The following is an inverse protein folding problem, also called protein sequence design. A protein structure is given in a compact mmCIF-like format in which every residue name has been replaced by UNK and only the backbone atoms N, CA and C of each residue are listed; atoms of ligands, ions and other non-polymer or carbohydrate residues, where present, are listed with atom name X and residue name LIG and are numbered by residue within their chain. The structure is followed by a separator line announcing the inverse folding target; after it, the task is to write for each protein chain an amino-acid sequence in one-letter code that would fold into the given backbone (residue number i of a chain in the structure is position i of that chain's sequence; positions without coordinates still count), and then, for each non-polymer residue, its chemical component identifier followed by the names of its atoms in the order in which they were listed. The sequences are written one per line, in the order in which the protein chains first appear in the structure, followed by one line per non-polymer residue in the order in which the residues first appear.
data_IF_757008770619
#
_entry.id   IF_757008770619
#
_cell.length_a   1.000
_cell.length_b   1.000
_cell.length_c   1.000
_cell.angle_alpha   90.00
_cell.angle_beta   90.00
_cell.angle_gamma   90.00
#
_symmetry.space_group_name_H-M   'P 1'
#
loop_
_entity.id
_entity.type
_entity.pdbx_description
1 polymer ?
#
# COMPACT_ATOMS: atom_id res chain seq x y z
N UNK A 1 -6.30 13.57 11.93
CA UNK A 1 -6.76 12.32 11.06
C UNK A 1 -6.20 11.51 10.87
N UNK A 2 -5.80 10.12 10.51
CA UNK A 2 -4.75 9.60 10.27
C UNK A 2 -5.53 8.26 9.74
N UNK A 3 -5.01 7.43 8.79
CA UNK A 3 -5.46 6.41 7.69
C UNK A 3 -4.61 5.18 7.96
N UNK A 4 -4.77 4.58 8.56
CA UNK A 4 -3.79 3.36 8.50
C UNK A 4 -4.42 1.91 7.53
N UNK A 5 -3.20 2.37 6.75
CA UNK A 5 -2.85 1.01 6.21
C UNK A 5 -2.23 -0.21 6.41
N UNK A 6 -3.33 -1.01 7.05
CA UNK A 6 -3.52 -2.58 7.43
C UNK A 6 -3.06 -3.41 6.24
N UNK A 7 -1.65 -3.61 5.87
CA UNK A 7 -1.61 -4.32 4.64
C UNK A 7 -2.28 -6.26 5.35
N UNK A 8 -3.27 -6.83 5.05
CA UNK A 8 -3.62 -7.98 5.10
C UNK A 8 -2.55 -9.16 4.81
N UNK A 9 -2.15 -9.81 5.55
CA UNK A 9 -1.23 -10.60 5.92
C UNK A 9 -1.12 -11.62 4.42
N UNK A 10 -0.34 -11.22 3.27
CA UNK A 10 -0.49 -12.48 1.94
C UNK A 10 -0.69 -13.56 2.75
N UNK A 11 -1.87 -13.76 1.85
CA UNK A 11 -1.91 -15.82 1.85
C UNK A 11 -1.25 -15.93 0.96
N UNK A 12 -0.05 -16.64 1.22
CA UNK A 12 0.84 -17.62 0.15
C UNK A 12 -0.35 -18.66 -0.07
N UNK A 13 -1.20 -18.30 -1.50
CA UNK A 13 -2.04 -19.51 -1.44
C UNK A 13 -0.88 -20.78 -2.43
N UNK A 14 0.05 -21.38 -0.98
CA UNK A 14 0.86 -22.61 -1.95
C UNK A 14 1.40 -23.00 -0.58
N UNK A 15 0.64 -24.08 -0.06
CA UNK A 15 0.81 -24.99 1.19
C UNK A 15 1.87 -25.89 0.21
N UNK A 16 3.20 -25.88 0.22
CA UNK A 16 4.38 -26.41 0.28
C UNK A 16 4.20 -27.55 1.22
N UNK A 17 3.42 -28.75 1.74
CA UNK A 17 3.39 -29.79 2.12
C UNK A 17 5.06 -30.28 2.17
N UNK A 18 6.46 -29.58 2.83
CA UNK A 18 7.03 -30.92 3.21
C UNK A 18 6.74 -32.07 3.83
N UNK A 19 6.41 -33.18 2.72
CA UNK A 19 6.84 -34.20 3.04
C UNK A 19 7.30 -34.61 3.97
N UNK A 20 7.40 -35.36 4.92
CA UNK A 20 8.68 -36.00 6.29
C UNK A 20 9.50 -37.26 5.33
N UNK A 21 10.49 -36.90 5.56
CA UNK A 21 11.22 -37.99 4.84
C UNK A 21 11.08 -38.36 6.54
N UNK A 22 10.95 -39.06 7.01
CA UNK A 22 11.56 -40.12 7.97
C UNK A 22 11.02 -41.50 7.96
N UNK A 23 12.07 -42.17 7.22
CA UNK A 23 12.08 -43.88 7.61
C UNK A 23 13.47 -44.29 7.53
N UNK A 24 13.89 -44.93 8.32
CA UNK A 24 14.91 -45.29 8.72
C UNK A 24 14.50 -47.16 8.71
N UNK A 25 14.55 -47.86 7.68
CA UNK A 25 14.23 -49.13 7.45
C UNK A 25 15.73 -49.40 6.94
N UNK A 26 16.77 -50.12 7.92
CA UNK A 26 17.96 -51.19 7.55
C UNK A 26 16.93 -52.51 6.79
N UNK A 27 17.69 -52.23 5.40
CA UNK A 27 17.71 -53.45 4.72
C UNK A 27 19.34 -53.86 3.46
N UNK A 28 19.82 -54.74 4.94
CA UNK A 28 21.06 -55.56 3.77
C UNK A 28 20.43 -55.64 2.22
N UNK A 29 21.07 -54.93 1.36
CA UNK A 29 21.28 -55.47 0.10
C UNK A 29 22.47 -55.57 -0.55
N UNK A 30 23.05 -56.59 -0.98
CA UNK A 30 24.09 -56.72 -1.19
C UNK A 30 24.45 -55.98 -2.53
N UNK A 31 25.16 -55.19 -2.67
CA UNK A 31 25.71 -54.52 -3.77
C UNK A 31 25.95 -53.25 -3.77
N UNK A 32 26.86 -52.28 -3.43
CA UNK A 32 27.58 -51.09 -3.68
C UNK A 32 27.19 -50.08 -4.81
N UNK A 33 26.25 -50.14 -5.00
CA UNK A 33 25.95 -49.00 -6.13
C UNK A 33 26.18 -48.07 -5.11
N UNK A 34 26.90 -47.00 -5.07
CA UNK A 34 26.92 -45.64 -4.23
C UNK A 34 26.55 -44.53 -5.34
N UNK A 35 25.34 -44.93 -5.20
CA UNK A 35 24.39 -43.16 -5.60
C UNK A 35 24.96 -41.98 -5.30
N UNK A 36 25.95 -41.33 -5.40
CA UNK A 36 26.29 -40.38 -5.32
C UNK A 36 25.30 -38.60 -5.26
N UNK A 37 24.39 -38.76 -4.87
CA UNK A 37 23.40 -37.82 -5.01
C UNK A 37 24.53 -36.30 -4.58
N UNK A 38 24.72 -35.76 -5.90
CA UNK A 38 25.10 -34.44 -5.26
C UNK A 38 24.41 -33.70 -4.54
N UNK A 39 24.04 -33.46 -3.41
CA UNK A 39 23.00 -32.56 -3.12
C UNK A 39 23.21 -31.51 -3.21
N UNK A 40 22.76 -30.31 -4.01
CA UNK A 40 23.40 -28.70 -3.73
C UNK A 40 22.38 -27.93 -2.45
N UNK A 41 22.57 -28.84 -1.43
CA UNK A 41 21.64 -28.21 -0.37
C UNK A 41 22.72 -26.99 0.02
N UNK A 42 23.79 -26.87 0.12
CA UNK A 42 25.18 -25.55 0.89
C UNK A 42 24.05 -24.22 0.09
N UNK A 43 24.26 -24.34 -1.42
CA UNK A 43 23.74 -23.69 -1.97
C UNK A 43 21.81 -23.26 -1.97
N UNK A 44 21.17 -24.00 -2.00
CA UNK A 44 19.76 -24.23 -1.90
C UNK A 44 19.85 -23.07 -0.24
N UNK A 45 20.39 -23.40 0.53
CA UNK A 45 20.34 -23.11 1.78
C UNK A 45 20.82 -21.70 1.52
N UNK A 46 21.94 -20.89 1.30
CA UNK A 46 22.72 -19.88 1.11
C UNK A 46 21.72 -18.86 0.25
N UNK A 47 20.71 -19.30 -0.46
CA UNK A 47 19.92 -18.65 -1.38
C UNK A 47 18.92 -18.51 -0.45
N UNK A 48 17.98 -19.65 0.30
CA UNK A 48 17.12 -18.71 1.25
C UNK A 48 17.56 -18.21 2.54
N UNK A 49 18.66 -18.39 3.06
CA UNK A 49 19.02 -17.03 3.96
C UNK A 49 19.18 -15.88 3.39
N UNK A 50 19.55 -15.66 1.64
CA UNK A 50 19.85 -14.50 1.30
C UNK A 50 18.33 -13.87 0.89
N UNK A 51 17.53 -14.78 0.50
CA UNK A 51 16.24 -14.36 0.42
C UNK A 51 15.15 -13.83 1.70
N UNK A 52 15.03 -14.55 2.89
CA UNK A 52 15.23 -14.56 4.55
C UNK A 52 15.34 -12.95 4.69
N UNK A 53 16.76 -13.04 4.27
CA UNK A 53 17.22 -11.09 5.16
C UNK A 53 16.58 -10.38 4.25
N UNK A 54 16.31 -10.35 2.89
CA UNK A 54 16.15 -9.61 1.92
C UNK A 54 14.46 -9.31 2.09
N UNK A 55 13.82 -10.37 2.31
CA UNK A 55 12.43 -10.08 2.34
C UNK A 55 11.43 -8.86 2.80
N UNK A 56 12.08 -8.89 4.08
CA UNK A 56 11.35 -7.53 4.76
C UNK A 56 11.76 -6.35 4.24
N UNK A 57 12.70 -5.86 3.58
CA UNK A 57 13.14 -4.73 2.54
C UNK A 57 12.40 -4.94 1.24
N UNK A 58 12.15 -5.28 0.88
CA UNK A 58 11.21 -5.57 -0.05
C UNK A 58 9.59 -5.19 -0.12
N UNK A 59 9.17 -6.05 1.29
CA UNK A 59 7.72 -5.63 1.62
C UNK A 59 7.44 -4.19 2.05
N UNK A 60 8.52 -3.69 3.20
CA UNK A 60 8.41 -2.17 3.57
C UNK A 60 8.57 -1.66 2.22
N UNK A 61 9.27 -1.47 1.15
CA UNK A 61 9.24 -0.65 -0.02
C UNK A 61 8.22 -1.04 -0.82
N UNK A 62 7.76 -2.03 -0.62
CA UNK A 62 6.54 -2.44 -1.54
C UNK A 62 5.02 -1.45 -0.71
N UNK A 63 5.35 -1.51 0.89
CA UNK A 63 4.05 -0.72 1.34
C UNK A 63 4.22 0.73 1.35
N UNK A 64 5.60 1.20 1.24
CA UNK A 64 5.75 2.69 1.02
C UNK A 64 5.33 3.10 -0.53
N UNK A 65 5.68 2.30 -1.46
CA UNK A 65 4.95 2.03 -2.84
C UNK A 65 3.29 2.51 -2.93
N UNK A 66 2.68 1.63 -2.41
CA UNK A 66 1.17 1.44 -2.17
C UNK A 66 0.79 2.69 -1.28
N UNK A 67 1.90 3.44 -0.26
CA UNK A 67 1.20 4.62 0.43
C UNK A 67 1.49 5.96 -0.81
N UNK A 68 2.28 6.47 -1.63
CA UNK A 68 2.57 6.67 -2.60
C UNK A 68 1.51 6.72 -3.35
N UNK A 69 0.99 5.78 -3.81
CA UNK A 69 -0.25 5.22 -4.62
C UNK A 69 -1.33 5.69 -4.38
N UNK A 70 -1.73 5.70 -3.10
CA UNK A 70 -2.75 5.95 -2.19
C UNK A 70 -3.14 7.63 -2.20
N UNK A 71 -1.62 7.79 -1.54
CA UNK A 71 -1.33 9.14 -1.44
C UNK A 71 -2.08 10.17 -3.15
N UNK A 72 -1.50 9.95 -4.13
CA UNK A 72 -1.96 9.81 -5.26
C UNK A 72 -3.46 10.19 -5.70
N UNK A 73 -4.18 8.76 -5.70
CA UNK A 73 -5.65 8.26 -5.82
C UNK A 73 -6.50 9.70 -5.67
N UNK A 74 -5.67 9.54 -4.08
CA UNK A 74 -6.82 11.14 -2.80
C UNK A 74 -6.54 12.16 -3.59
N UNK A 75 -5.46 12.49 -4.32
CA UNK A 75 -4.78 14.17 -4.88
C UNK A 75 -5.73 14.27 -5.96
N UNK A 76 -5.76 13.10 -6.72
CA UNK A 76 -6.28 12.92 -8.40
C UNK A 76 -7.90 12.82 -8.18
N UNK A 77 -8.13 11.89 -7.13
CA UNK A 77 -10.09 12.26 -7.06
C UNK A 77 -10.49 13.44 -6.39
N UNK A 78 -9.90 13.94 -5.83
CA UNK A 78 -10.24 15.30 -4.41
C UNK A 78 -10.19 16.60 -5.73
N UNK A 79 -8.85 16.18 -6.70
CA UNK A 79 -9.33 17.66 -7.87
C UNK A 79 -9.89 17.48 -8.86
N UNK A 80 -10.36 16.13 -9.04
CA UNK A 80 -11.61 15.54 -9.91
C UNK A 80 -12.94 16.20 -9.40
N UNK A 81 -13.17 16.82 -8.18
CA UNK A 81 -14.22 16.67 -7.50
C UNK A 81 -14.82 15.49 -6.99
N UNK A 82 -14.07 14.43 -6.98
CA UNK A 82 -14.89 13.36 -6.25
C UNK A 82 -13.99 12.73 -4.91
N UNK A 83 -15.40 12.18 -3.90
CA UNK A 83 -14.80 11.69 -2.60
C UNK A 83 -14.59 10.40 -3.23
N UNK A 84 -13.95 9.44 -1.74
CA UNK A 84 -13.70 8.41 -1.63
C UNK A 84 -14.63 7.16 -2.48
N UNK A 85 -15.56 7.09 -3.04
CA UNK A 85 -15.99 6.24 -3.35
C UNK A 85 -15.87 6.55 -5.05
N UNK A 86 -15.61 7.91 -5.63
CA UNK A 86 -15.83 8.10 -6.83
C UNK A 86 -17.22 9.07 -7.26
N UNK A 87 -17.53 8.96 -6.21
CA UNK A 87 -19.01 10.07 -6.00
C UNK A 87 -18.84 11.63 -6.64
N UNK A 88 -19.35 12.22 -6.72
CA UNK A 88 -19.09 13.39 -7.22
C UNK A 88 -19.55 14.52 -5.82
N UNK A 89 -18.80 15.38 -5.16
CA UNK A 89 -19.20 15.93 -4.06
C UNK A 89 -20.16 17.14 -4.19
N UNK A 90 -21.01 16.68 -3.14
CA UNK A 90 -22.17 17.72 -2.63
C UNK A 90 -21.79 19.35 -3.25
N UNK A 91 -22.45 20.07 -4.05
CA UNK A 91 -22.05 21.19 -4.46
C UNK A 91 -21.57 22.48 -2.96
N UNK A 92 -21.23 23.74 -3.63
CA UNK A 92 -21.01 24.49 -2.59
C UNK A 92 -22.41 25.36 -2.31
N UNK A 93 -22.83 26.23 -1.20
CA UNK A 93 -23.66 27.10 -0.96
C UNK A 93 -23.96 28.08 -1.97
N UNK A 94 -25.25 28.56 -2.40
CA UNK A 94 -25.17 29.58 -3.21
C UNK A 94 -24.42 30.63 -2.66
N UNK A 95 -24.38 31.21 -1.73
CA UNK A 95 -23.51 32.51 -1.00
C UNK A 95 -21.92 32.09 -1.25
N UNK A 96 -21.54 30.90 -1.02
CA UNK A 96 -19.78 30.94 -1.32
C UNK A 96 -19.50 30.50 -2.81
N UNK A 97 -21.02 30.27 -3.82
CA UNK A 97 -20.37 30.20 -5.19
C UNK A 97 -20.21 31.76 -5.21
N UNK A 98 -21.27 32.41 -5.07
CA UNK A 98 -21.20 34.11 -4.91
C UNK A 98 -20.01 35.10 -5.00
N UNK A 99 -19.26 34.08 -3.61
CA UNK A 99 -17.83 34.44 -3.12
C UNK A 99 -16.67 34.17 -3.86
N UNK A 100 -16.66 33.09 -4.40
CA UNK A 100 -15.99 32.24 -5.25
C UNK A 100 -15.67 33.19 -6.78
N UNK A 101 -17.08 33.48 -7.23
CA UNK A 101 -17.20 34.51 -8.50
C UNK A 101 -16.59 35.43 -8.35
N UNK A 102 -17.07 36.35 -7.10
CA UNK A 102 -15.97 37.74 -6.83
C UNK A 102 -14.68 37.46 -6.98
N UNK A 103 -14.39 36.57 -6.72
CA UNK A 103 -12.91 36.60 -6.74
C UNK A 103 -12.43 36.08 -7.57
N UNK A 104 -13.15 35.30 -8.58
CA UNK A 104 -12.10 34.79 -9.52
C UNK A 104 -11.96 33.34 -9.69
N UNK A 105 -12.61 32.84 -8.57
CA UNK A 105 -12.04 31.32 -8.35
C UNK A 105 -13.00 30.76 -9.00
N UNK A 106 -12.78 28.98 -9.12
CA UNK A 106 -13.53 28.21 -9.77
C UNK A 106 -14.40 27.87 -8.67
N UNK A 107 -16.06 27.64 -9.46
CA UNK A 107 -16.74 27.26 -8.58
C UNK A 107 -16.99 25.62 -8.25
N UNK A 108 -16.09 24.88 -8.79
CA UNK A 108 -15.73 23.42 -9.23
C UNK A 108 -15.49 22.98 -7.82
N UNK A 109 -16.09 22.09 -7.10
CA UNK A 109 -16.07 21.62 -5.68
C UNK A 109 -14.41 20.63 -5.62
N UNK A 110 -13.55 21.27 -5.36
CA UNK A 110 -12.61 19.89 -5.73
C UNK A 110 -11.11 20.34 -4.31
N UNK A 111 -11.63 20.69 -3.81
CA UNK A 111 -11.45 21.39 -2.57
C UNK A 111 -9.72 22.00 -2.43
N UNK A 112 -9.35 22.60 -3.54
CA UNK A 112 -8.55 23.54 -3.93
C UNK A 112 -8.63 25.41 -3.69
N UNK A 113 -9.07 25.70 -3.05
CA UNK A 113 -9.26 27.14 -2.34
C UNK A 113 -8.10 27.70 -2.20
N UNK A 114 -7.09 27.38 -1.96
CA UNK A 114 -5.55 28.13 -2.31
C UNK A 114 -4.42 26.44 -2.37
N UNK A 115 -4.77 25.61 -2.66
CA UNK A 115 -4.36 24.89 -3.05
C UNK A 115 -3.25 24.25 -1.60
N UNK A 116 -3.59 24.78 -0.32
CA UNK A 116 -2.40 24.56 0.82
C UNK A 116 -2.68 23.17 1.51
N UNK A 117 -4.27 22.92 1.27
CA UNK A 117 -5.01 21.43 1.94
C UNK A 117 -3.89 20.54 0.97
N UNK A 118 -4.38 19.97 -0.12
CA UNK A 118 -4.00 19.28 -1.33
C UNK A 118 -2.33 18.93 -1.39
N UNK A 119 -1.88 20.37 -1.31
CA UNK A 119 -0.54 20.42 -1.27
C UNK A 119 0.33 19.69 -0.24
N UNK A 120 -0.07 20.06 0.90
CA UNK A 120 0.39 19.29 2.37
C UNK A 120 0.51 18.28 2.44
N UNK A 121 -0.30 17.48 1.30
CA UNK A 121 -0.44 16.39 0.96
C UNK A 121 0.88 15.21 0.23
N UNK A 122 2.15 15.89 0.67
CA UNK A 122 3.28 15.43 0.05
C UNK A 122 3.62 13.82 0.29
N UNK A 123 4.37 12.82 -0.69
CA UNK A 123 5.06 11.51 0.15
C UNK A 123 5.70 11.67 1.05
N UNK A 124 6.51 13.06 1.40
CA UNK A 124 7.71 13.09 2.68
C UNK A 124 7.04 13.15 3.82
N UNK A 125 6.27 14.39 4.20
CA UNK A 125 5.32 14.69 5.01
C UNK A 125 4.48 13.98 6.02
N UNK A 126 3.44 13.47 4.74
CA UNK A 126 2.31 12.44 4.75
C UNK A 126 2.32 10.54 5.26
N UNK A 127 3.41 10.18 4.29
CA UNK A 127 3.09 9.24 4.71
C UNK A 127 4.56 8.74 5.54
N UNK A 128 3.93 8.26 6.98
CA UNK A 128 5.16 7.64 8.29
C UNK A 128 4.83 6.35 8.71
N UNK A 129 6.39 5.74 8.49
CA UNK A 129 6.28 3.95 8.87
C UNK A 129 6.03 3.99 10.46
N UNK A 130 4.86 3.49 11.03
CA UNK A 130 4.43 3.23 12.23
C UNK A 130 4.45 1.86 12.92
N UNK A 131 5.41 0.99 12.51
CA UNK A 131 5.87 -0.29 12.38
C UNK A 131 6.74 -1.34 11.77
N UNK A 132 6.35 -2.40 11.65
CA UNK A 132 6.98 -3.19 11.02
C UNK A 132 5.91 -3.68 9.95
N UNK A 133 6.41 -3.51 8.40
CA UNK A 133 5.40 -3.46 7.29
C UNK A 133 4.06 -2.38 7.28
N UNK A 134 4.51 -1.45 7.99
CA UNK A 134 3.36 -0.58 8.36
C UNK A 134 3.35 1.17 7.94
N UNK A 135 2.79 1.27 7.07
CA UNK A 135 2.49 2.83 7.26
C UNK A 135 1.51 3.19 7.52
N UNK A 136 1.19 4.47 7.97
CA UNK A 136 0.48 5.91 7.72
C UNK A 136 0.10 7.10 7.36
N UNK A 137 -0.69 7.85 6.92
CA UNK A 137 -1.08 8.75 6.29
C UNK A 137 -1.47 9.38 6.77
N UNK A 138 -1.20 10.31 7.41
CA UNK A 138 -1.78 11.82 7.97
C UNK A 138 -1.64 13.00 7.88
N UNK A 139 -2.16 14.29 8.12
CA UNK A 139 -2.34 15.73 7.80
C UNK A 139 -0.80 15.62 8.75
N UNK A 140 0.71 16.36 8.28
CA UNK A 140 1.28 16.89 9.56
C UNK A 140 0.99 18.27 10.02
N UNK A 141 0.59 18.61 9.04
CA UNK A 141 0.26 20.09 9.36
C UNK A 141 -0.74 20.10 10.40
N UNK A 142 -1.04 21.19 11.30
CA UNK A 142 -2.39 21.43 12.25
C UNK A 142 -3.10 21.86 11.41
N UNK A 143 -3.02 23.09 10.79
CA UNK A 143 -3.78 23.76 10.27
C UNK A 143 -4.58 23.12 8.80
N UNK A 144 -3.62 22.49 8.35
CA UNK A 144 -4.13 21.60 6.94
C UNK A 144 -5.10 20.46 7.53
N UNK A 145 -4.51 20.15 8.60
CA UNK A 145 -5.56 18.68 9.39
C UNK A 145 -6.97 19.54 10.15
N UNK A 146 -6.94 20.44 10.24
CA UNK A 146 -8.03 20.61 10.96
C UNK A 146 -9.21 21.24 9.87
N UNK A 147 -8.55 21.85 9.03
CA UNK A 147 -9.25 21.94 7.51
C UNK A 147 -10.05 20.95 6.85
N UNK A 148 -8.33 19.44 6.67
CA UNK A 148 -9.55 18.35 6.61
C UNK A 148 -10.77 17.51 7.49
N UNK A 149 -10.60 17.77 8.65
CA UNK A 149 -11.38 17.55 9.49
C UNK A 149 -12.72 18.43 8.91
N UNK A 150 -12.47 19.57 9.12
CA UNK A 150 -13.71 20.42 8.64
C UNK A 150 -14.27 19.54 7.43
N UNK A 151 -13.82 19.49 6.13
CA UNK A 151 -14.40 18.88 4.92
C UNK A 151 -14.86 17.19 4.88
N UNK A 152 -14.72 17.00 6.31
CA UNK A 152 -14.94 15.27 5.97
C UNK A 152 -15.62 14.74 7.10
N UNK A 153 -16.01 15.56 8.15
CA UNK A 153 -17.00 14.86 9.03
C UNK A 153 -17.66 16.07 9.59
N UNK A 154 -17.23 17.77 10.14
CA UNK A 154 -18.05 18.69 10.68
C UNK A 154 -18.73 19.89 10.04
N UNK A 155 -18.42 19.80 8.69
CA UNK A 155 -19.08 20.70 7.55
C UNK A 155 -20.61 19.43 7.18
N UNK A 156 -21.68 20.25 7.11
CA UNK A 156 -22.66 19.75 6.24
C UNK A 156 -23.07 20.36 4.84
N UNK A 157 -23.29 19.86 3.89
CA UNK A 157 -22.84 18.15 3.58
C UNK A 157 -21.29 17.91 3.97
N UNK A 158 -21.36 16.74 4.28
CA UNK A 158 -19.71 16.31 4.31
C UNK A 158 -19.43 15.97 3.21
N UNK A 159 -17.42 16.19 2.90
CA UNK A 159 -17.15 16.04 1.90
C UNK A 159 -15.74 15.19 2.50
N UNK A 160 -16.13 13.65 1.82
CA UNK A 160 -14.91 12.57 2.53
C UNK A 160 -14.62 12.44 1.30
N UNK A 161 -13.45 13.03 1.91
CA UNK A 161 -12.12 12.98 0.31
C UNK A 161 -10.79 12.03 1.09
N UNK A 162 -10.33 11.80 1.95
CA UNK A 162 -9.18 11.36 2.88
C UNK A 162 -9.49 9.83 2.91
N UNK A 163 -8.94 8.97 2.34
CA UNK A 163 -9.78 7.44 2.52
C UNK A 163 -9.50 6.62 1.50
N UNK A 164 -9.90 5.56 1.67
CA UNK A 164 -10.03 4.52 0.49
C UNK A 164 -11.16 3.56 0.91
N UNK A 165 -11.79 2.87 -0.03
CA UNK A 165 -12.64 2.42 -0.54
C UNK A 165 -11.77 0.60 -0.90
N UNK A 166 -13.01 -0.19 -0.76
CA UNK A 166 -12.74 -1.89 -1.82
C UNK A 166 -12.22 -1.66 -3.21
N UNK A 167 -12.42 -0.65 -3.32
CA UNK A 167 -12.24 -0.64 -4.55
C UNK A 167 -10.80 -0.03 -5.36
N UNK A 168 -10.47 1.02 -4.13
CA UNK A 168 -8.78 1.64 -4.15
C UNK A 168 -8.35 0.32 -3.30
N UNK A 169 -8.52 -0.43 -2.35
CA UNK A 169 -7.70 -1.22 -1.75
C UNK A 169 -7.36 -2.12 -2.87
N UNK A 170 -8.22 -2.76 -3.42
CA UNK A 170 -8.12 -3.99 -4.67
C UNK A 170 -6.90 -3.14 -5.35
N UNK A 171 -7.26 -2.16 -6.26
CA UNK A 171 -6.10 -1.29 -6.86
C UNK A 171 -4.67 -1.53 -6.00
N UNK A 172 -4.70 -0.80 -4.92
CA UNK A 172 -3.16 -1.04 -3.89
C UNK A 172 -2.68 -2.29 -3.72
N UNK A 173 -3.46 -3.24 -3.38
CA UNK A 173 -2.95 -4.51 -3.19
C UNK A 173 -2.32 -5.46 -4.26
N UNK A 174 -3.18 -4.97 -5.75
CA UNK A 174 -2.78 -6.05 -7.11
C UNK A 174 -1.17 -4.95 -7.35
N UNK A 175 -1.09 -3.88 -6.83
CA UNK A 175 0.00 -3.11 -7.55
C UNK A 175 1.62 -3.18 -6.43
N UNK A 176 0.81 -3.62 -5.04
CA UNK A 176 1.76 -3.77 -4.54
C UNK A 176 2.17 -5.35 -4.60
N UNK A 177 1.74 -6.04 -4.77
CA UNK A 177 1.50 -7.83 -5.28
C UNK A 177 2.83 -7.53 -6.75
N UNK A 178 2.22 -7.36 -7.25
CA UNK A 178 3.28 -6.71 -8.59
C UNK A 178 4.39 -6.71 -8.17
N UNK A 179 4.75 -5.41 -7.52
CA UNK A 179 6.09 -5.21 -6.95
C UNK A 179 6.68 -5.96 -6.11
N UNK A 180 6.06 -6.62 -5.09
CA UNK A 180 6.68 -7.68 -4.47
C UNK A 180 7.46 -8.82 -5.62
N UNK A 181 6.40 -9.40 -6.26
CA UNK A 181 6.90 -10.51 -7.43
C UNK A 181 8.26 -10.09 -7.88
N UNK A 182 8.09 -8.51 -8.79
CA UNK A 182 8.65 -8.61 -9.55
C UNK A 182 10.38 -8.31 -8.92
N UNK A 183 10.37 -8.04 -7.76
CA UNK A 183 11.31 -8.08 -6.69
C UNK A 183 11.84 -9.37 -6.68
N UNK A 184 10.97 -10.29 -5.99
CA UNK A 184 11.17 -11.69 -5.63
C UNK A 184 11.92 -12.49 -6.98
N UNK A 185 11.07 -11.82 -8.40
CA UNK A 185 12.19 -12.53 -9.43
C UNK A 185 13.54 -12.19 -9.60
N UNK A 186 13.50 -10.77 -8.99
CA UNK A 186 15.41 -10.60 -9.53
C UNK A 186 16.11 -11.20 -8.31
N UNK A 187 15.60 -12.04 -7.23
CA UNK A 187 16.47 -12.78 -6.40
C UNK A 187 17.05 -14.29 -7.24
N UNK A 188 16.80 -14.62 -8.56
CA UNK A 188 16.93 -15.87 -8.53
C UNK A 188 16.70 -16.88 -7.90
N UNK A 189 15.69 -17.51 -7.34
CA UNK A 189 15.62 -18.08 -6.31
C UNK A 189 15.66 -19.77 -6.83
N UNK A 190 14.87 -19.51 -8.08
CA UNK A 190 14.91 -21.01 -8.87
C UNK A 190 15.45 -20.78 -10.43
N UNK A 191 16.41 -21.67 -10.58
CA UNK A 191 17.11 -22.34 -11.59
C UNK A 191 17.27 -23.41 -11.88
#
# INVERSE_FOLDING_TARGET
MAIQLLLIPLRVAGGMRLAGIGGNRDKKVAGDIKFGMKTNSKQVQKKLNSFKSRLPRIIDKGVKQAGFQLLDIIRTKTKKGLDINSLPFSPYSSGYIKKLNREGKSTKVDLFYTGRMLGSLSPNSTIKKTGKHKITLAFTNAQMRQRALYNQVLNEPNRKFFGFNKRTEKIINKSFEKFVNKELRKIRIWV
#
